data_IF_652012410283
#
_entry.id   IF_652012410283
#
_cell.length_a   1.000
_cell.length_b   1.000
_cell.length_c   1.000
_cell.angle_alpha   90.00
_cell.angle_beta   90.00
_cell.angle_gamma   90.00
#
_symmetry.space_group_name_H-M   'P 1'
#
loop_
_entity.id
_entity.type
_entity.pdbx_description
1 polymer ?
#
# COMPACT_ATOMS: atom_id res chain seq x y z
N UNK A 1 -9.58 11.81 10.52
CA UNK A 1 -7.80 10.91 11.20
C UNK A 1 -6.92 10.67 9.93
N UNK A 2 -5.61 11.76 9.96
CA UNK A 2 -5.13 11.04 9.43
C UNK A 2 -3.56 10.30 9.93
N UNK A 3 -3.74 8.83 9.47
CA UNK A 3 -2.66 7.86 9.40
C UNK A 3 -1.12 8.43 9.35
N UNK A 4 -0.48 9.08 10.21
CA UNK A 4 1.01 9.37 9.83
C UNK A 4 1.76 8.55 9.66
N UNK A 5 1.67 7.94 9.23
CA UNK A 5 2.68 6.54 8.85
C UNK A 5 4.23 7.04 9.05
N UNK A 6 4.87 7.54 9.86
CA UNK A 6 6.55 7.96 10.32
C UNK A 6 7.28 6.94 10.60
N UNK A 7 6.62 5.90 9.19
CA UNK A 7 7.84 4.63 8.95
C UNK A 7 7.85 4.69 7.34
N UNK A 8 9.29 4.86 6.50
CA UNK A 8 9.27 4.36 5.66
C UNK A 8 9.19 3.48 4.69
N UNK A 9 8.16 2.54 4.61
CA UNK A 9 7.40 1.59 4.04
C UNK A 9 8.32 1.23 2.66
N UNK A 10 8.96 0.26 2.83
CA UNK A 10 10.00 -0.50 1.21
C UNK A 10 8.94 -0.38 0.23
N UNK A 11 8.03 -0.94 0.37
CA UNK A 11 6.99 -1.41 -0.37
C UNK A 11 5.55 -2.15 0.55
N UNK A 12 4.73 -2.55 -0.65
CA UNK A 12 3.63 -3.26 -0.06
C UNK A 12 3.58 -4.60 0.95
N UNK A 13 4.66 -5.51 0.62
CA UNK A 13 4.88 -6.67 0.79
C UNK A 13 5.72 -6.46 2.03
N UNK A 14 6.78 -5.06 3.03
CA UNK A 14 7.10 -4.33 3.57
C UNK A 14 5.72 -4.35 4.76
N UNK A 15 4.80 -3.49 4.30
CA UNK A 15 3.38 -3.47 5.13
C UNK A 15 2.84 -4.49 6.00
N UNK A 16 3.22 -5.86 4.64
CA UNK A 16 2.40 -7.24 4.88
C UNK A 16 2.70 -7.68 5.98
N UNK A 17 4.22 -7.32 5.75
CA UNK A 17 5.57 -8.35 7.29
C UNK A 17 5.49 -7.51 8.08
N UNK A 18 4.45 -6.34 8.41
CA UNK A 18 5.25 -5.76 9.38
C UNK A 18 4.01 -6.33 10.90
N UNK A 19 4.97 -6.99 12.01
CA UNK A 19 4.33 -7.46 12.64
C UNK A 19 3.20 -6.45 13.68
N UNK A 20 3.56 -4.91 13.69
CA UNK A 20 2.76 -4.18 14.42
C UNK A 20 1.71 -3.66 14.30
N UNK A 21 1.43 -3.73 13.14
CA UNK A 21 0.03 -3.43 12.12
C UNK A 21 -0.98 -4.69 12.69
N UNK A 22 -2.64 -4.43 12.63
CA UNK A 22 -3.52 -5.19 12.86
C UNK A 22 -3.84 -5.36 11.01
N UNK A 23 -4.10 -7.04 11.10
CA UNK A 23 -4.74 -6.79 9.41
C UNK A 23 -5.23 -6.13 8.58
N UNK A 24 -6.25 -5.48 9.38
CA UNK A 24 -7.48 -4.21 9.16
C UNK A 24 -6.71 -3.67 8.75
N UNK A 25 -6.18 -2.53 9.52
CA UNK A 25 -5.39 -1.42 8.90
C UNK A 25 -4.35 -1.65 7.57
N UNK A 26 -3.64 -3.08 8.20
CA UNK A 26 -2.84 -3.14 6.55
C UNK A 26 -3.75 -3.37 5.37
N UNK A 27 -5.10 -3.59 5.48
CA UNK A 27 -5.66 -4.22 4.34
C UNK A 27 -6.51 -2.24 4.10
N UNK A 28 -6.76 -1.66 4.98
CA UNK A 28 -7.15 -0.30 4.49
C UNK A 28 -6.37 0.81 4.10
N UNK A 29 -5.19 0.52 4.51
CA UNK A 29 -3.33 1.26 3.88
C UNK A 29 -3.36 0.61 2.24
N UNK A 30 -3.49 -0.73 1.98
CA UNK A 30 -3.69 -1.37 0.68
C UNK A 30 -4.84 -1.16 -0.38
N UNK A 31 -5.99 -1.10 0.32
CA UNK A 31 -7.07 -0.17 -0.15
C UNK A 31 -6.97 0.86 -0.64
N UNK A 32 -6.47 1.60 0.24
CA UNK A 32 -6.12 3.14 -0.36
C UNK A 32 -5.18 3.36 -1.73
N UNK A 33 -3.90 2.91 -1.36
CA UNK A 33 -3.06 2.51 -2.65
C UNK A 33 -3.93 2.21 -3.51
N UNK A 34 -4.15 1.22 -3.81
CA UNK A 34 -4.88 0.38 -4.75
C UNK A 34 -5.62 1.51 -5.39
N UNK A 35 -6.45 2.62 -4.46
CA UNK A 35 -7.43 3.24 -5.28
C UNK A 35 -6.76 4.42 -6.04
N UNK A 36 -7.87 5.08 -6.66
CA UNK A 36 -7.19 6.19 -7.66
C UNK A 36 -6.81 7.00 -7.16
N UNK A 37 -6.26 7.79 -5.83
CA UNK A 37 -6.50 8.60 -5.33
C UNK A 37 -4.34 8.75 -5.28
N UNK A 38 -4.01 7.90 -5.75
CA UNK A 38 -2.64 8.24 -5.76
C UNK A 38 -1.95 7.38 -7.07
N UNK A 39 -2.80 7.74 -8.23
CA UNK A 39 -2.48 7.56 -9.59
C UNK A 39 -1.56 8.77 -10.01
N UNK A 40 -0.26 8.22 -10.46
CA UNK A 40 0.33 9.05 -11.48
C UNK A 40 -0.07 9.59 -12.47
N UNK A 41 0.00 10.86 -12.55
CA UNK A 41 -0.11 11.58 -13.64
C UNK A 41 0.51 11.00 -15.11
N UNK A 42 -0.10 10.57 -15.93
CA UNK A 42 0.28 9.72 -17.52
C UNK A 42 0.38 8.56 -17.26
N UNK A 43 0.89 7.78 -15.94
CA UNK A 43 0.69 6.15 -15.49
C UNK A 43 -0.09 5.88 -14.42
N UNK A 44 -1.12 5.06 -15.16
CA UNK A 44 -2.25 4.84 -14.19
C UNK A 44 -2.10 3.61 -13.79
N UNK A 45 -1.27 2.61 -13.72
CA UNK A 45 -0.62 1.58 -14.04
C UNK A 45 0.66 1.63 -12.11
N UNK A 46 1.60 3.24 -12.41
CA UNK A 46 1.75 3.41 -11.00
C UNK A 46 1.04 4.27 -10.12
N UNK A 47 1.30 3.61 -8.89
CA UNK A 47 0.47 4.28 -7.31
C UNK A 47 1.80 4.90 -6.96
N UNK A 48 1.91 6.13 -6.43
CA UNK A 48 2.70 6.78 -5.96
C UNK A 48 2.12 7.80 -4.19
N UNK A 49 1.70 6.94 -3.54
CA UNK A 49 1.71 7.38 -2.65
C UNK A 49 2.66 8.18 -1.52
N UNK A 50 2.79 8.77 -0.62
CA UNK A 50 3.54 9.96 0.10
C UNK A 50 4.31 9.22 0.80
N UNK A 51 3.75 7.79 1.29
CA UNK A 51 3.74 7.04 2.28
C UNK A 51 5.48 6.21 1.94
N UNK A 52 5.47 5.80 0.53
CA UNK A 52 5.95 5.07 -0.42
C UNK A 52 7.31 5.83 -0.85
N UNK A 53 8.60 5.66 -0.56
CA UNK A 53 9.95 6.01 -1.40
C UNK A 53 10.34 5.86 -2.98
N UNK A 54 9.24 4.97 -3.10
CA UNK A 54 9.28 4.30 -4.77
C UNK A 54 8.06 4.69 -5.30
N UNK A 55 7.84 4.80 -6.33
CA UNK A 55 6.47 4.24 -7.18
C UNK A 55 6.13 2.58 -7.02
N UNK A 56 5.26 2.33 -7.12
CA UNK A 56 4.49 1.14 -6.52
C UNK A 56 3.93 0.43 -7.72
N UNK A 57 4.12 -0.65 -8.98
CA UNK A 57 2.56 -0.45 -9.93
C UNK A 57 1.67 -1.69 -8.95
N UNK A 58 0.31 -0.67 -9.48
CA UNK A 58 -0.93 -1.51 -8.62
C UNK A 58 -1.26 -3.00 -8.43
N UNK A 59 -0.50 -3.78 -9.35
CA UNK A 59 -0.44 -5.01 -9.53
C UNK A 59 -0.03 -5.54 -7.77
N UNK A 60 1.36 -4.78 -7.11
CA UNK A 60 1.86 -5.30 -6.21
C UNK A 60 1.02 -5.32 -5.68
N UNK A 61 -0.02 -4.05 -4.86
CA UNK A 61 -0.53 -3.59 -4.10
C UNK A 61 -1.42 -4.49 -4.13
N UNK A 62 -2.43 -5.23 -5.11
CA UNK A 62 -3.28 -5.99 -5.18
C UNK A 62 -2.79 -7.55 -4.61
N UNK A 63 -1.91 -8.33 -5.29
CA UNK A 63 -1.03 -8.91 -4.36
C UNK A 63 -0.78 -9.10 -3.19
N UNK A 64 -0.41 -8.27 -2.42
CA UNK A 64 0.02 -7.94 -0.86
C UNK A 64 -1.55 -7.95 -0.22
N UNK A 65 -2.36 -7.27 -1.02
CA UNK A 65 -3.88 -7.01 -0.47
C UNK A 65 -4.28 -8.90 -0.51
N UNK A 66 -4.11 -9.67 -1.55
CA UNK A 66 -4.41 -10.71 -2.17
C UNK A 66 -3.73 -11.58 -0.74
N UNK A 67 -2.74 -11.66 -0.76
CA UNK A 67 -1.86 -12.55 0.13
C UNK A 67 -2.06 -12.35 1.83
N UNK A 68 -2.52 -11.10 2.05
CA UNK A 68 -3.29 -11.12 3.26
C UNK A 68 -4.65 -11.02 3.47
N UNK A 69 -4.94 -11.08 2.28
CA UNK A 69 -7.07 -11.72 2.56
C UNK A 69 -7.25 -13.28 2.41
N UNK A 70 -5.45 -14.07 1.67
CA UNK A 70 -5.77 -15.31 1.55
C UNK A 70 -5.73 -16.68 3.00
N UNK A 71 -5.69 -15.61 4.47
CA UNK A 71 -5.22 -16.14 5.25
C UNK A 71 -6.35 -15.69 6.56
#
# INVERSE_FOLDING_TARGET
MSVHFCGSLGGPDDLVHHPQLEPEVKRSILASWASDAFAVRSQPTLRKPPELRHPVPVREVLNALKHLDAC
#
